data_IF_603477895909
#
_entry.id   IF_603477895909
#
_cell.length_a   1.000
_cell.length_b   1.000
_cell.length_c   1.000
_cell.angle_alpha   90.00
_cell.angle_beta   90.00
_cell.angle_gamma   90.00
#
_symmetry.space_group_name_H-M   'P 1'
#
loop_
_entity.id
_entity.type
_entity.pdbx_description
1 polymer ?
#
# COMPACT_ATOMS: atom_id res chain seq x y z
N UNK A 1 4.90 -3.25 -11.09
CA UNK A 1 4.03 -3.38 -10.18
C UNK A 1 3.51 -2.24 -10.06
N UNK A 2 2.29 -1.79 -9.84
CA UNK A 2 1.26 -0.72 -9.49
C UNK A 2 1.24 -0.89 -7.36
N UNK A 3 1.24 0.04 -6.98
CA UNK A 3 0.87 -0.09 -5.41
C UNK A 3 -0.14 -0.70 -5.10
N UNK A 4 -0.95 -0.69 -6.03
CA UNK A 4 -2.41 -1.40 -5.59
C UNK A 4 -2.74 -2.85 -5.88
N UNK A 5 -1.70 -3.31 -6.89
CA UNK A 5 -1.31 -4.68 -7.00
C UNK A 5 -1.08 -5.49 -6.23
N UNK A 6 0.14 -4.96 -5.17
CA UNK A 6 1.07 -5.04 -4.27
C UNK A 6 -0.26 -4.95 -3.00
N UNK A 7 -0.98 -4.30 -2.76
CA UNK A 7 -1.42 -4.59 -1.61
C UNK A 7 -3.10 -5.54 -1.72
N UNK A 8 -3.51 -5.67 -2.99
CA UNK A 8 -4.17 -7.49 -3.66
C UNK A 8 -3.73 -8.27 -3.08
N UNK A 9 -2.00 -8.78 -3.52
CA UNK A 9 -1.28 -9.45 -3.09
C UNK A 9 -0.74 -10.04 -1.74
N UNK A 10 -0.80 -8.77 -1.08
CA UNK A 10 -0.59 -8.44 0.36
C UNK A 10 -1.75 -9.16 0.89
N UNK A 11 -3.20 -8.94 0.57
CA UNK A 11 -4.59 -9.42 1.03
C UNK A 11 -4.67 -10.90 1.08
N UNK A 12 -4.24 -10.95 -0.27
CA UNK A 12 -4.43 -12.65 -0.98
C UNK A 12 -3.51 -13.58 -0.01
N UNK A 13 -1.91 -13.16 0.13
CA UNK A 13 -1.45 -13.83 0.99
C UNK A 13 -1.65 -13.98 2.31
N UNK A 14 -2.02 -12.75 2.95
CA UNK A 14 -1.80 -12.78 4.63
C UNK A 14 -3.25 -11.82 4.63
N UNK A 15 -4.79 -12.69 4.98
CA UNK A 15 -5.52 -12.14 4.89
C UNK A 15 -6.08 -11.30 5.97
N UNK A 16 -5.58 -11.95 7.39
CA UNK A 16 -5.11 -10.73 8.41
C UNK A 16 -4.69 -9.48 8.31
N UNK A 17 -3.96 -9.19 7.36
CA UNK A 17 -3.44 -7.78 7.19
C UNK A 17 -4.59 -6.80 6.41
N UNK A 18 -5.91 -7.39 6.13
CA UNK A 18 -6.95 -6.71 5.40
C UNK A 18 -7.27 -5.44 5.50
N UNK A 19 -7.82 -5.54 7.41
CA UNK A 19 -8.34 -4.72 7.82
C UNK A 19 -7.19 -3.51 8.31
N UNK A 20 -5.64 -3.51 8.38
CA UNK A 20 -4.48 -2.61 8.67
C UNK A 20 -4.78 -1.99 7.11
N UNK A 21 -4.67 -3.05 5.95
CA UNK A 21 -4.49 -2.10 4.45
C UNK A 21 -5.59 -1.41 4.48
N UNK A 22 -7.10 -1.40 4.99
CA UNK A 22 -8.05 -0.51 4.47
C UNK A 22 -7.82 0.82 5.36
N UNK A 23 -6.90 0.72 6.39
CA UNK A 23 -6.46 2.09 6.95
C UNK A 23 -5.14 2.76 6.74
N UNK A 24 -4.66 1.89 6.35
CA UNK A 24 -2.69 2.55 5.75
C UNK A 24 -2.57 3.20 4.42
N UNK A 25 -1.41 3.69 4.74
CA UNK A 25 -1.11 3.60 3.43
C UNK A 25 0.10 3.57 2.83
N UNK A 26 0.32 3.57 1.47
CA UNK A 26 1.87 3.11 1.03
C UNK A 26 2.54 3.76 1.03
N UNK A 27 3.67 3.45 1.22
CA UNK A 27 4.98 4.42 0.57
C UNK A 27 5.60 3.47 -0.09
N UNK A 28 6.60 4.23 -1.46
CA UNK A 28 7.71 3.54 -1.92
C UNK A 28 8.46 4.26 -2.38
N UNK A 29 10.25 3.72 -1.47
CA UNK A 29 11.08 4.95 -1.32
C UNK A 29 11.02 6.07 -0.70
N UNK A 30 10.02 6.16 0.12
CA UNK A 30 9.35 7.35 1.28
C UNK A 30 8.82 8.31 0.36
N UNK A 31 8.35 7.59 -0.54
CA UNK A 31 7.03 8.81 -2.04
C UNK A 31 5.71 8.02 -1.50
N UNK A 32 4.61 8.56 -0.20
CA UNK A 32 3.27 8.16 -0.49
C UNK A 32 2.54 7.54 -1.61
N UNK A 33 2.62 6.43 -1.73
CA UNK A 33 0.71 6.38 -2.64
C UNK A 33 0.05 6.85 -1.90
N UNK A 34 -1.20 6.96 -2.76
CA UNK A 34 -2.30 8.08 -2.46
C UNK A 34 -3.18 6.85 -1.20
N UNK A 35 -4.39 7.26 -0.40
CA UNK A 35 -5.12 6.18 0.27
C UNK A 35 -5.93 5.20 -0.73
N UNK A 36 -5.90 5.63 -1.82
CA UNK A 36 -6.77 4.33 -2.74
C UNK A 36 -5.75 3.53 -2.97
N UNK A 37 -4.03 3.85 -2.67
CA UNK A 37 -3.54 2.20 -3.49
C UNK A 37 -3.36 1.54 -2.36
N UNK A 38 -3.37 1.58 -1.05
CA UNK A 38 -3.51 0.68 0.28
C UNK A 38 -4.80 0.25 0.14
N UNK A 39 -5.73 0.14 -0.39
CA UNK A 39 -7.33 0.22 -0.45
C UNK A 39 -7.13 -1.48 -1.39
N UNK A 40 -6.06 -1.21 -2.18
CA UNK A 40 -6.09 -2.14 -2.96
C UNK A 40 -6.84 -1.71 -4.80
N UNK A 41 -7.57 -0.41 -4.49
CA UNK A 41 -7.51 0.42 -5.96
C UNK A 41 -6.87 0.65 -7.18
N UNK A 42 -7.25 -0.15 -8.29
CA UNK A 42 -6.18 0.20 -9.62
C UNK A 42 -6.41 1.50 -9.73
N UNK A 43 -7.14 2.24 -9.30
CA UNK A 43 -6.88 3.55 -9.47
C UNK A 43 -6.41 4.83 -8.62
N UNK A 44 -5.97 4.50 -7.44
CA UNK A 44 -5.28 4.53 -6.32
C UNK A 44 -4.15 4.95 -6.39
N UNK A 45 -2.85 4.04 -7.65
CA UNK A 45 -2.06 3.54 -7.24
C UNK A 45 -1.06 4.09 -8.86
N UNK A 46 -1.44 4.54 -9.35
CA UNK A 46 -1.72 5.20 -11.08
C UNK A 46 -0.41 5.51 -11.16
N UNK A 47 -0.08 6.46 -10.35
CA UNK A 47 1.30 7.17 -10.21
C UNK A 47 2.37 6.63 -9.57
N UNK A 48 2.66 5.40 -8.99
CA UNK A 48 3.53 4.98 -8.13
C UNK A 48 3.80 3.47 -8.23
N UNK A 49 4.81 3.29 -9.31
CA UNK A 49 5.38 2.05 -9.97
C UNK A 49 6.48 1.59 -8.92
N UNK A 50 6.36 0.37 -8.89
CA UNK A 50 7.26 -0.45 -7.53
C UNK A 50 7.85 -1.17 -8.81
N UNK A 51 9.36 -1.61 -8.37
CA UNK A 51 10.24 -2.15 -9.47
C UNK A 51 11.19 -3.16 -8.17
N UNK A 52 11.72 -4.05 -8.78
CA UNK A 52 12.85 -4.89 -8.39
C UNK A 52 13.73 -4.32 -7.53
N UNK A 53 13.85 -4.15 -6.15
CA UNK A 53 14.72 -3.54 -5.17
C UNK A 53 14.24 -2.43 -4.62
N UNK A 54 12.64 -1.87 -5.53
CA UNK A 54 12.29 -0.60 -4.46
C UNK A 54 11.63 -1.15 -2.34
N UNK A 55 11.75 -0.50 -1.74
CA UNK A 55 11.40 -0.72 -0.16
C UNK A 55 9.72 -0.45 -0.59
N UNK A 56 8.98 -0.66 -0.10
CA UNK A 56 7.47 -0.73 0.15
C UNK A 56 7.00 -0.46 2.13
N UNK A 57 6.74 0.44 2.29
CA UNK A 57 6.51 0.26 3.60
C UNK A 57 4.92 0.69 3.78
N UNK A 58 4.24 -0.25 4.73
CA UNK A 58 2.44 -0.50 4.80
C UNK A 58 2.81 0.40 6.25
N UNK A 59 2.29 1.77 5.80
CA UNK A 59 2.13 2.89 7.21
C UNK A 59 0.46 3.08 7.96
N UNK A 60 0.46 2.12 8.93
CA UNK A 60 -0.85 2.22 9.66
C UNK A 60 -1.18 4.10 10.34
N UNK A 61 -2.44 4.42 10.31
CA UNK A 61 -2.40 5.38 11.29
C UNK A 61 -2.03 5.59 12.30
N UNK A 62 -1.37 6.80 12.33
CA UNK A 62 -0.35 7.25 13.49
C UNK A 62 -1.29 7.76 14.45
N UNK A 63 -1.38 7.34 15.67
CA UNK A 63 -2.35 7.57 16.85
C UNK A 63 -0.96 8.09 17.21
N UNK A 64 -1.17 9.80 16.75
CA UNK A 64 -0.44 11.02 17.16
C UNK A 64 -0.80 11.12 19.19
N UNK A 65 0.47 10.63 19.89
CA UNK A 65 0.96 10.88 21.06
C UNK A 65 1.09 12.12 21.40
#
# INVERSE_FOLDING_TARGET
MAAGDLARVLRERFPGLGPVLDTAALAVNMEYAGPAAAAGSPAGGEGLRIRPGDEVAVIPPVSGG
#
